data_IF_573413707989
#
_entry.id   IF_573413707989
#
_cell.length_a   1.000
_cell.length_b   1.000
_cell.length_c   1.000
_cell.angle_alpha   90.00
_cell.angle_beta   90.00
_cell.angle_gamma   90.00
#
_symmetry.space_group_name_H-M   'P 1'
#
loop_
_entity.id
_entity.type
_entity.pdbx_description
1 polymer ?
#
# COMPACT_ATOMS: atom_id res chain seq x y z
N UNK A 1 -10.67 -4.11 -10.83
CA UNK A 1 -11.23 -3.26 -10.13
C UNK A 1 -9.52 -2.73 -9.26
N UNK A 2 -9.11 -1.71 -9.12
CA UNK A 2 -8.11 -0.97 -9.25
C UNK A 2 -7.96 -1.22 -7.45
N UNK A 3 -6.68 -1.21 -6.70
CA UNK A 3 -6.37 -1.15 -5.46
C UNK A 3 -5.35 -0.80 -4.88
N UNK A 4 -5.45 0.42 -4.28
CA UNK A 4 -4.09 0.78 -4.08
C UNK A 4 -3.75 0.88 -2.11
N UNK A 5 -2.90 0.45 -2.10
CA UNK A 5 -2.12 -0.23 -0.89
C UNK A 5 -1.30 0.54 -0.35
N UNK A 6 -1.78 1.80 0.28
CA UNK A 6 -0.56 2.38 0.86
C UNK A 6 -0.51 2.56 2.43
N UNK A 7 0.16 3.90 3.01
CA UNK A 7 0.03 4.02 4.11
C UNK A 7 0.38 5.60 4.20
N UNK A 8 -0.78 6.28 4.48
CA UNK A 8 -0.98 7.93 4.42
C UNK A 8 0.30 8.41 5.26
N UNK A 9 1.07 7.67 5.95
CA UNK A 9 2.65 8.58 6.30
C UNK A 9 3.99 8.30 5.74
N UNK A 10 3.46 8.22 4.21
CA UNK A 10 4.18 7.94 3.06
C UNK A 10 4.34 8.37 1.76
N UNK A 11 4.94 10.00 1.41
CA UNK A 11 4.71 10.58 0.40
C UNK A 11 4.46 10.04 -1.20
N UNK A 12 5.01 8.66 -1.12
CA UNK A 12 4.90 8.31 -2.05
C UNK A 12 3.60 7.67 -2.38
N UNK A 13 2.83 6.91 -1.35
CA UNK A 13 1.44 6.65 -2.08
C UNK A 13 1.07 7.86 -2.20
N UNK A 14 0.71 8.89 -1.85
CA UNK A 14 0.00 10.10 -2.37
C UNK A 14 0.38 10.41 -4.14
N UNK A 15 1.73 10.62 -4.01
CA UNK A 15 2.10 10.86 -5.84
C UNK A 15 1.27 9.70 -6.76
N UNK A 16 1.50 8.83 -6.00
CA UNK A 16 1.11 7.54 -6.86
C UNK A 16 -0.39 7.34 -7.27
N UNK A 17 -1.39 7.87 -6.20
CA UNK A 17 -2.88 8.47 -5.75
C UNK A 17 -3.02 9.18 -7.12
N UNK A 18 -2.22 10.16 -6.76
CA UNK A 18 -2.33 11.45 -7.70
C UNK A 18 -2.45 11.09 -8.78
N UNK A 19 -1.36 10.09 -9.56
CA UNK A 19 -0.84 9.67 -10.66
C UNK A 19 -2.18 8.75 -11.37
N UNK A 20 -2.98 8.05 -10.65
CA UNK A 20 -4.19 7.31 -10.60
C UNK A 20 -5.71 7.78 -10.85
N UNK A 21 -5.67 9.22 -10.58
CA UNK A 21 -6.68 10.13 -10.04
C UNK A 21 -6.50 11.00 -11.49
N UNK A 22 -5.05 11.30 -12.10
CA UNK A 22 -5.03 12.19 -13.46
C UNK A 22 -5.25 10.99 -14.53
N UNK A 23 -4.63 9.44 -14.19
CA UNK A 23 -5.03 8.86 -15.80
C UNK A 23 -6.92 8.29 -15.86
N UNK A 24 -7.78 8.79 -14.52
CA UNK A 24 -9.15 8.84 -14.21
C UNK A 24 -9.57 7.33 -14.25
N UNK A 25 -8.38 6.15 -13.53
CA UNK A 25 -8.70 4.94 -13.17
C UNK A 25 -9.53 5.27 -11.77
N UNK A 26 -10.61 4.39 -11.81
CA UNK A 26 -11.50 4.25 -10.44
C UNK A 26 -10.68 3.27 -9.47
N UNK A 27 -9.78 3.37 -8.41
CA UNK A 27 -9.50 2.87 -7.63
C UNK A 27 -9.57 2.48 -6.25
N UNK A 28 -9.46 1.55 -5.51
CA UNK A 28 -9.79 1.77 -3.74
C UNK A 28 -8.30 2.05 -2.78
N UNK A 29 -8.43 3.20 -2.13
CA UNK A 29 -6.91 3.44 -1.40
C UNK A 29 -7.51 2.50 -0.28
N UNK A 30 -6.57 1.71 0.20
CA UNK A 30 -6.41 0.90 1.55
C UNK A 30 -5.40 1.21 1.94
N UNK A 31 -5.44 1.44 3.67
CA UNK A 31 -4.01 2.15 4.68
C UNK A 31 -4.24 1.23 5.32
N UNK A 32 -2.56 0.69 4.40
CA UNK A 32 -2.02 -0.45 5.79
C UNK A 32 -1.87 -0.11 7.16
N UNK A 33 -1.65 1.15 7.57
CA UNK A 33 -1.34 1.68 9.07
C UNK A 33 -2.76 1.58 10.30
N UNK A 34 -3.69 1.86 8.96
CA UNK A 34 -4.90 1.89 9.73
C UNK A 34 -5.32 0.82 9.65
N UNK A 35 -5.96 -0.25 8.27
CA UNK A 35 -6.12 -0.99 8.19
C UNK A 35 -5.64 -2.69 8.27
N UNK A 36 -5.62 -3.47 9.12
CA UNK A 36 -4.80 -4.35 9.26
C UNK A 36 -4.78 -5.18 8.67
N UNK A 37 -6.41 -5.60 7.92
CA UNK A 37 -6.67 -6.38 6.51
C UNK A 37 -6.14 -6.42 5.63
N UNK A 38 -6.18 -4.81 5.54
CA UNK A 38 -5.12 -4.23 4.14
C UNK A 38 -3.69 -4.98 3.80
N UNK A 39 -3.28 -4.57 5.67
CA UNK A 39 -1.64 -5.03 5.44
C UNK A 39 -1.36 -6.27 5.57
N UNK A 40 -2.43 -7.19 5.83
CA UNK A 40 -2.47 -8.60 5.92
C UNK A 40 -2.52 -9.07 4.30
N UNK A 41 -3.15 -8.66 3.28
CA UNK A 41 -3.37 -8.78 2.16
C UNK A 41 -2.14 -8.44 1.31
N UNK A 42 -1.62 -7.35 1.55
CA UNK A 42 -0.42 -6.67 1.10
C UNK A 42 0.70 -7.86 1.32
N UNK A 43 0.92 -8.02 2.59
CA UNK A 43 1.98 -8.82 2.97
C UNK A 43 1.83 -10.38 2.17
N UNK A 44 0.30 -10.94 2.04
CA UNK A 44 0.49 -12.03 1.67
C UNK A 44 0.81 -11.95 0.17
N UNK A 45 0.13 -10.93 -0.71
CA UNK A 45 0.44 -10.42 -2.31
C UNK A 45 2.40 -10.61 -2.38
N UNK A 46 2.79 -9.49 -1.42
CA UNK A 46 4.36 -9.02 -1.46
C UNK A 46 5.07 -9.89 -1.12
N UNK A 47 4.65 -10.56 -0.48
CA UNK A 47 5.56 -11.68 1.21
C UNK A 47 6.06 -10.79 1.80
N UNK A 48 5.77 -9.41 1.73
CA UNK A 48 6.54 -8.24 2.79
C UNK A 48 5.44 -7.19 3.25
N UNK A 49 6.04 -6.59 4.01
CA UNK A 49 5.27 -4.78 4.18
C UNK A 49 5.82 -3.45 3.63
N UNK A 50 5.83 -3.57 1.82
CA UNK A 50 6.40 -2.32 1.38
C UNK A 50 5.32 -2.15 0.66
N UNK A 51 5.06 -0.52 1.02
CA UNK A 51 4.18 0.28 0.48
C UNK A 51 5.06 1.08 -0.33
N UNK A 52 4.14 1.77 -1.89
CA UNK A 52 2.78 1.63 -2.10
C UNK A 52 2.88 0.01 -2.65
N UNK A 53 1.72 -0.38 -2.87
CA UNK A 53 1.55 -1.54 -3.90
C UNK A 53 -0.11 -1.48 -4.74
N UNK A 54 -0.12 -1.86 -6.08
CA UNK A 54 -0.90 -1.53 -6.97
C UNK A 54 -1.72 -3.07 -7.26
N UNK A 55 -2.68 -3.35 -6.95
CA UNK A 55 -3.37 -4.41 -7.45
C UNK A 55 -4.55 -3.83 -9.04
N UNK A 56 -4.92 -4.74 -9.97
CA UNK A 56 -5.53 -4.93 -10.46
C UNK A 56 -6.21 -6.08 -10.75
N UNK A 57 -7.33 -6.49 -10.49
CA UNK A 57 -8.08 -7.53 -10.56
C UNK A 57 -7.76 -8.63 -9.96
N UNK A 58 -7.55 -8.60 -8.44
CA UNK A 58 -6.62 -9.67 -7.67
C UNK A 58 -5.12 -9.75 -8.03
N UNK A 59 -4.99 -9.03 -9.11
CA UNK A 59 -3.31 -9.41 -9.52
C UNK A 59 -2.25 -8.26 -8.59
N UNK A 60 -1.23 -8.47 -8.52
CA UNK A 60 -0.30 -7.20 -8.48
C UNK A 60 0.98 -6.96 -9.70
N UNK A 61 -0.22 -5.47 -9.91
CA UNK A 61 0.71 -5.17 -11.02
C UNK A 61 1.90 -4.22 -10.65
N UNK A 62 1.65 -3.34 -9.53
CA UNK A 62 3.22 -2.60 -9.06
C UNK A 62 3.31 -3.10 -8.12
N UNK A 63 4.45 -3.28 -6.99
CA UNK A 63 4.91 -3.14 -5.79
C UNK A 63 6.04 -2.08 -5.63
N UNK A 64 6.03 -1.20 -4.67
CA UNK A 64 6.64 0.21 -4.21
C UNK A 64 6.69 1.14 -5.68
N UNK A 65 7.45 2.18 -5.68
CA UNK A 65 7.29 3.03 -6.32
C UNK A 65 9.22 3.54 -6.88
N UNK A 66 9.40 3.36 -8.16
CA UNK A 66 10.44 3.14 -8.96
C UNK A 66 11.54 1.79 -7.84
N UNK A 67 10.84 0.75 -7.68
CA UNK A 67 12.10 0.08 -6.65
C UNK A 67 11.99 0.52 -5.55
N UNK A 68 11.73 1.80 -4.84
CA UNK A 68 11.39 2.54 -3.19
C UNK A 68 10.19 2.01 -2.61
N UNK A 69 10.47 1.46 -1.44
CA UNK A 69 8.96 0.89 -0.92
C UNK A 69 9.29 1.40 0.97
N UNK A 70 7.96 2.47 1.24
CA UNK A 70 8.42 2.53 2.47
C UNK A 70 8.00 0.87 3.24
N UNK A 71 8.41 0.63 4.41
CA UNK A 71 8.37 -1.30 4.80
C UNK A 71 7.44 -0.33 6.16
N UNK A 72 6.01 -1.16 5.94
CA UNK A 72 5.25 -0.61 7.00
C UNK A 72 5.27 -1.96 8.22
N UNK A 73 5.61 -1.38 9.44
CA UNK A 73 6.96 -1.94 10.29
C UNK A 73 4.87 -2.32 10.74
N UNK A 74 4.49 -3.64 11.10
CA UNK A 74 3.56 -3.97 11.79
C UNK A 74 3.37 -2.88 13.43
N UNK A 75 2.59 -2.72 13.42
CA UNK A 75 2.51 -1.81 14.74
C UNK A 75 3.09 -3.01 16.20
N UNK A 76 4.49 -2.68 15.92
CA UNK A 76 5.08 -3.60 17.13
C UNK A 76 4.54 -2.71 18.32
N UNK A 77 3.60 -4.11 19.16
CA UNK A 77 3.53 -3.48 20.71
C UNK A 77 4.64 -2.88 21.13
N UNK A 78 4.64 -1.77 21.36
CA UNK A 78 6.06 -1.35 21.79
C UNK A 78 5.33 -0.95 23.83
N UNK A 79 5.61 -2.73 23.66
CA UNK A 79 5.58 -2.83 25.50
C UNK A 79 6.40 -1.91 25.89
N UNK A 80 5.77 -0.79 26.78
CA UNK A 80 5.97 -0.45 28.15
C UNK A 80 7.11 -1.40 28.41
N UNK A 81 8.35 -0.23 28.61
CA UNK A 81 9.26 -0.26 29.69
C UNK A 81 9.86 0.62 30.19
#
# INVERSE_FOLDING_TARGET
>A
MLELYGAKGCPYTRELRESLLWDGKEFVEYDVDEDKEALKQLIVLTGGGTVPVLVEDGRVIQVGVSGRGCMVALPSTKGFK
#
